data_IF_295838233897
#
_entry.id   IF_295838233897
#
_cell.length_a   1.000
_cell.length_b   1.000
_cell.length_c   1.000
_cell.angle_alpha   90.00
_cell.angle_beta   90.00
_cell.angle_gamma   90.00
#
_symmetry.space_group_name_H-M   'P 1'
#
loop_
_entity.id
_entity.type
_entity.pdbx_description
1 polymer ?
#
# COMPACT_ATOMS: atom_id res chain seq x y z
N UNK A 1 12.45 0.61 3.72
CA UNK A 1 11.59 0.96 2.80
C UNK A 1 11.29 -0.43 2.06
N UNK A 2 10.06 -0.67 1.78
CA UNK A 2 9.69 -1.20 0.70
C UNK A 2 9.74 -0.53 -0.68
N UNK A 3 10.23 -1.19 -1.76
CA UNK A 3 10.26 -0.57 -3.24
C UNK A 3 8.47 -0.63 -3.39
N UNK A 4 7.44 -1.37 -3.22
CA UNK A 4 5.86 -0.89 -3.77
C UNK A 4 5.62 0.50 -3.91
N UNK A 5 4.90 0.81 -4.91
CA UNK A 5 4.37 1.67 -5.40
C UNK A 5 3.50 2.25 -4.33
N UNK A 6 2.90 3.54 -3.77
CA UNK A 6 2.15 4.09 -2.32
C UNK A 6 1.38 5.38 -3.29
N UNK A 7 -0.05 5.17 -3.57
CA UNK A 7 -0.62 6.24 -3.76
C UNK A 7 -1.76 7.21 -2.61
N UNK A 8 -0.79 7.91 -2.56
CA UNK A 8 -1.95 8.44 -0.83
C UNK A 8 -3.00 9.47 -1.73
N UNK A 9 -4.16 9.50 -1.17
CA UNK A 9 -5.26 10.75 -1.89
C UNK A 9 -5.83 11.07 -0.85
N UNK A 10 -6.84 11.71 -0.91
CA UNK A 10 -7.30 12.96 0.44
C UNK A 10 -8.86 12.47 -0.38
N UNK A 11 -9.78 12.09 0.60
CA UNK A 11 -10.64 11.76 1.01
C UNK A 11 -11.66 12.84 1.55
N UNK A 12 -12.56 13.70 0.72
CA UNK A 12 -13.74 14.58 1.09
C UNK A 12 -14.53 14.06 1.93
N UNK A 13 -14.93 12.92 1.44
CA UNK A 13 -15.86 12.05 2.63
C UNK A 13 -15.70 11.59 3.67
N UNK A 14 -14.20 10.73 3.77
CA UNK A 14 -14.08 10.19 5.09
C UNK A 14 -13.15 11.40 6.15
N UNK A 15 -12.31 12.36 5.58
CA UNK A 15 -11.68 13.36 6.10
C UNK A 15 -10.38 12.93 6.13
N UNK A 16 -9.77 11.89 5.24
CA UNK A 16 -8.92 11.26 5.44
C UNK A 16 -7.95 10.83 4.28
N UNK A 17 -6.52 10.92 4.39
CA UNK A 17 -5.65 10.56 3.42
C UNK A 17 -6.15 8.78 3.36
N UNK A 18 -6.33 8.10 2.24
CA UNK A 18 -6.40 6.93 1.71
C UNK A 18 -5.48 6.44 1.14
N UNK A 19 -4.80 4.93 1.59
CA UNK A 19 -3.64 4.80 0.66
C UNK A 19 -4.13 3.16 0.23
N UNK A 20 -3.24 3.47 -1.09
CA UNK A 20 -3.54 2.33 -2.23
C UNK A 20 -2.49 1.97 -2.64
N UNK A 21 -1.86 0.34 -2.71
CA UNK A 21 -0.93 0.06 -3.03
C UNK A 21 -1.41 -0.80 -4.56
N UNK A 22 -0.90 -0.14 -5.63
CA UNK A 22 -1.40 -0.43 -6.81
C UNK A 22 -0.78 -1.96 -7.15
N UNK A 23 -0.05 -2.66 -6.90
CA UNK A 23 0.58 -3.70 -6.94
C UNK A 23 0.49 -4.98 -6.30
N UNK A 24 -0.92 -4.25 -4.93
CA UNK A 24 -1.96 -5.50 -4.28
C UNK A 24 -2.93 -5.41 -4.81
N UNK A 25 -3.75 -4.53 -5.53
CA UNK A 25 -5.40 -4.25 -5.80
C UNK A 25 -5.97 -6.01 -6.31
N UNK A 26 -5.09 -6.91 -6.86
CA UNK A 26 -5.86 -8.34 -7.41
C UNK A 26 -6.03 -9.03 -6.27
N UNK A 27 -5.60 -8.98 -4.86
CA UNK A 27 -5.00 -9.48 -3.55
C UNK A 27 -6.14 -9.08 -2.45
N UNK A 28 -5.84 -7.52 -2.65
CA UNK A 28 -6.20 -6.91 -1.43
C UNK A 28 -7.08 -6.06 -1.56
N UNK A 29 -8.43 -5.67 -0.87
CA UNK A 29 -8.71 -4.86 -0.44
C UNK A 29 -8.31 -3.44 -0.95
N UNK A 30 -9.04 -2.30 -1.53
CA UNK A 30 -8.22 -1.17 -1.64
C UNK A 30 -9.28 -0.01 -1.35
N UNK A 31 -9.21 1.27 -0.78
CA UNK A 31 -8.12 1.60 -0.10
C UNK A 31 -8.09 0.34 1.09
N UNK A 32 -6.39 0.24 1.21
CA UNK A 32 -5.44 -0.75 2.24
C UNK A 32 -5.79 -0.33 3.62
N UNK A 33 -5.39 0.71 3.64
CA UNK A 33 -5.03 1.92 4.95
C UNK A 33 -5.33 4.00 4.72
N UNK A 34 -5.30 3.77 5.83
CA UNK A 34 -5.19 5.76 5.84
C UNK A 34 -5.08 6.53 7.06
N UNK A 35 -4.73 7.40 6.79
CA UNK A 35 -3.96 8.84 7.97
C UNK A 35 -4.81 9.87 8.24
N UNK A 36 -4.92 10.65 9.06
CA UNK A 36 -4.80 12.15 9.09
C UNK A 36 -4.57 12.87 8.52
N UNK A 37 -3.25 12.63 8.26
CA UNK A 37 -2.01 13.30 7.67
C UNK A 37 -1.06 12.32 6.93
N UNK A 38 -0.69 13.28 5.82
CA UNK A 38 0.07 12.13 4.83
C UNK A 38 1.12 11.46 5.52
N UNK A 39 1.72 11.98 6.40
CA UNK A 39 2.91 11.21 7.51
C UNK A 39 2.07 10.05 7.96
N UNK A 40 1.48 10.49 8.70
CA UNK A 40 0.13 8.72 8.97
C UNK A 40 -0.03 8.02 7.99
N UNK A 41 -0.61 8.50 7.15
CA UNK A 41 -0.60 7.61 6.04
C UNK A 41 0.33 6.51 5.45
N UNK A 42 1.83 7.09 5.05
CA UNK A 42 2.49 6.88 4.77
C UNK A 42 3.04 5.86 6.07
N UNK A 43 3.23 6.17 7.38
CA UNK A 43 3.46 5.07 7.72
C UNK A 43 2.51 3.79 7.74
N UNK A 44 1.45 4.05 8.10
CA UNK A 44 0.65 2.54 8.24
C UNK A 44 0.50 1.89 6.87
N UNK A 45 0.91 2.68 6.09
CA UNK A 45 0.67 2.21 4.02
C UNK A 45 2.13 1.08 4.48
N UNK A 46 3.33 1.64 4.73
CA UNK A 46 4.66 0.78 5.08
C UNK A 46 4.25 -0.99 5.69
N UNK A 47 3.36 -0.30 7.25
CA UNK A 47 2.70 -1.11 7.97
C UNK A 47 2.00 -2.42 7.19
N UNK A 48 1.27 -1.98 6.48
CA UNK A 48 0.17 -3.08 5.70
C UNK A 48 1.72 -3.92 4.80
N UNK A 49 2.26 -2.76 3.98
CA UNK A 49 3.37 -3.94 3.21
C UNK A 49 3.39 -4.76 3.98
N UNK A 50 4.57 -4.45 5.20
CA UNK A 50 4.81 -5.43 5.65
C UNK A 50 4.37 -6.49 6.11
N UNK A 51 3.05 -6.35 6.76
CA UNK A 51 2.14 -7.28 6.88
C UNK A 51 1.66 -8.10 6.26
N UNK A 52 1.64 -7.52 4.81
CA UNK A 52 1.28 -8.83 3.96
C UNK A 52 2.49 -9.62 2.89
N UNK A 53 3.59 -8.46 2.82
CA UNK A 53 4.62 -9.75 2.37
C UNK A 53 4.77 -10.84 2.96
N UNK A 54 4.99 -11.00 4.80
CA UNK A 54 4.99 -11.59 6.19
C UNK A 54 4.17 -12.66 5.82
N UNK A 55 2.27 -12.21 5.58
CA UNK A 55 1.68 -13.50 5.20
C UNK A 55 2.03 -14.06 4.45
N UNK A 56 1.87 -13.18 3.07
CA UNK A 56 2.65 -14.30 1.59
C UNK A 56 3.54 -14.85 1.81
N UNK A 57 4.85 -14.60 2.02
CA UNK A 57 5.84 -15.59 2.68
C UNK A 57 5.78 -16.63 3.64
N UNK A 58 5.03 -16.43 4.66
CA UNK A 58 4.74 -18.07 5.30
C UNK A 58 3.52 -18.86 4.82
N UNK A 59 2.50 -18.14 3.59
CA UNK A 59 1.86 -18.92 2.90
C UNK A 59 2.65 -19.77 1.74
N UNK A 60 4.12 -19.31 1.62
CA UNK A 60 4.86 -19.80 0.53
C UNK A 60 3.64 -19.34 -1.22
N UNK A 61 2.85 -17.93 -0.61
CA UNK A 61 2.42 -17.54 -1.78
C UNK A 61 3.30 -16.73 -2.56
N UNK A 62 3.25 -16.49 -4.12
CA UNK A 62 4.01 -15.83 -5.06
C UNK A 62 3.61 -14.26 -4.33
N UNK A 63 5.03 -13.54 -4.02
CA UNK A 63 5.04 -11.60 -3.52
C UNK A 63 4.87 -10.82 -5.20
N UNK A 64 3.84 -9.88 -5.16
CA UNK A 64 4.15 -9.18 -6.41
C UNK A 64 5.22 -8.43 -6.40
N UNK A 65 5.47 -8.31 -8.00
CA UNK A 65 6.84 -7.55 -8.11
C UNK A 65 6.51 -5.86 -8.28
N UNK A 66 7.25 -5.25 -7.34
CA UNK A 66 7.48 -3.82 -7.31
C UNK A 66 7.18 -3.26 -8.55
N UNK A 67 6.29 -2.54 -9.00
CA UNK A 67 6.43 -1.42 -10.03
C UNK A 67 7.84 -0.60 -9.93
N UNK A 68 8.72 -0.24 -10.89
CA UNK A 68 9.64 0.38 -11.10
C UNK A 68 9.62 1.72 -12.40
N UNK A 69 9.66 2.86 -11.58
CA UNK A 69 9.32 3.78 -12.38
C UNK A 69 9.97 4.21 -13.95
N UNK A 70 9.81 3.86 -14.77
CA UNK A 70 10.06 3.67 -16.41
C UNK A 70 9.52 5.46 -16.84
N UNK A 71 11.50 6.08 -17.64
CA UNK A 71 11.30 6.79 -17.80
C UNK A 71 10.65 6.40 -19.53
N UNK A 72 9.59 7.14 -20.13
CA UNK A 72 9.49 6.94 -21.63
C UNK A 72 10.35 7.95 -22.65
#
# INVERSE_FOLDING_TARGET
MNRYSMIIQWSEEDQLFLVTIPEFVERVVMPCSHGKTREEAILRGEEVIEMYLEAWQAEEEPIPVPRVFQVA
#
